data_IF_725592469458
#
_entry.id   IF_725592469458
#
_cell.length_a   1.000
_cell.length_b   1.000
_cell.length_c   1.000
_cell.angle_alpha   90.00
_cell.angle_beta   90.00
_cell.angle_gamma   90.00
#
_symmetry.space_group_name_H-M   'P 1'
#
loop_
_entity.id
_entity.type
_entity.pdbx_description
1 polymer ?
#
# COMPACT_ATOMS: atom_id res chain seq x y z
N UNK A 1 19.20 -2.96 11.66
CA UNK A 1 20.83 -3.73 11.02
C UNK A 1 20.47 -4.71 11.92
N UNK A 2 20.67 -6.21 11.48
CA UNK A 2 20.65 -7.13 13.06
C UNK A 2 21.52 -7.93 12.16
N UNK A 3 22.56 -8.29 13.08
CA UNK A 3 23.59 -9.22 13.22
C UNK A 3 22.74 -10.71 14.04
N UNK A 4 22.60 -11.48 12.72
CA UNK A 4 22.72 -13.06 13.13
C UNK A 4 23.73 -13.66 13.38
N UNK A 5 24.46 -14.53 14.81
CA UNK A 5 25.75 -15.11 14.47
C UNK A 5 25.17 -16.84 15.28
N UNK A 6 25.83 -17.96 14.11
CA UNK A 6 25.81 -18.72 14.61
C UNK A 6 27.21 -19.30 15.54
N UNK A 7 26.84 -20.17 16.62
CA UNK A 7 27.96 -20.69 17.44
C UNK A 7 28.02 -22.48 17.38
N UNK A 8 28.84 -22.78 16.67
CA UNK A 8 28.98 -24.46 17.16
C UNK A 8 30.25 -25.07 18.08
N UNK A 9 30.14 -25.21 18.95
CA UNK A 9 31.10 -24.80 20.35
C UNK A 9 31.81 -23.41 20.53
N UNK A 10 32.74 -23.84 21.61
CA UNK A 10 33.33 -22.94 22.18
C UNK A 10 34.56 -21.92 21.33
N UNK A 11 35.22 -23.03 20.28
CA UNK A 11 35.88 -22.33 19.53
C UNK A 11 35.67 -21.08 18.30
N UNK A 12 36.35 -20.64 17.99
CA UNK A 12 36.17 -18.90 17.08
C UNK A 12 36.08 -19.35 15.83
N UNK A 13 37.05 -20.12 15.19
CA UNK A 13 36.75 -21.14 13.76
C UNK A 13 35.17 -21.71 13.47
N UNK A 14 34.43 -21.85 14.70
CA UNK A 14 33.22 -22.39 14.52
C UNK A 14 32.26 -21.15 15.09
N UNK A 15 32.32 -20.27 14.45
CA UNK A 15 31.50 -18.92 14.90
C UNK A 15 31.62 -18.37 13.63
N UNK A 16 30.25 -18.10 13.11
CA UNK A 16 29.64 -17.28 12.11
C UNK A 16 28.44 -16.24 12.31
N UNK A 17 28.97 -14.95 11.57
CA UNK A 17 28.04 -13.40 11.77
C UNK A 17 27.72 -13.25 10.70
N UNK A 18 26.04 -12.78 10.39
CA UNK A 18 25.80 -12.18 8.81
C UNK A 18 25.30 -10.91 9.52
N UNK A 19 25.41 -10.01 8.79
CA UNK A 19 24.75 -8.97 8.84
C UNK A 19 23.64 -8.48 7.92
N UNK A 20 22.30 -8.51 8.64
CA UNK A 20 21.20 -8.40 7.57
C UNK A 20 20.59 -7.05 8.00
N UNK A 21 19.93 -6.37 6.61
CA UNK A 21 19.53 -5.12 6.55
C UNK A 21 18.12 -5.77 6.44
N UNK A 22 16.82 -5.40 7.10
CA UNK A 22 15.56 -5.73 6.61
C UNK A 22 14.99 -4.31 5.73
N UNK A 23 15.49 -4.89 4.71
CA UNK A 23 15.24 -4.00 3.63
C UNK A 23 14.03 -3.67 3.23
N UNK A 24 12.63 -4.62 3.51
CA UNK A 24 11.52 -4.28 3.46
C UNK A 24 10.62 -4.22 4.57
N UNK A 25 11.46 -3.54 5.90
CA UNK A 25 9.94 -3.05 6.96
C UNK A 25 9.29 -1.90 6.58
N UNK A 26 9.11 -1.85 5.44
CA UNK A 26 8.05 -0.85 4.96
C UNK A 26 6.87 -1.47 4.22
N UNK A 27 5.91 -0.25 5.48
CA UNK A 27 4.42 -0.70 5.02
C UNK A 27 4.20 -0.23 4.00
N UNK A 28 4.14 -0.69 2.30
CA UNK A 28 3.55 0.25 1.50
C UNK A 28 2.28 0.49 1.80
N UNK A 29 1.82 1.46 2.03
CA UNK A 29 0.69 2.08 2.28
C UNK A 29 -0.22 1.76 1.26
N UNK A 30 -0.97 1.29 1.12
CA UNK A 30 -2.12 0.44 -0.22
C UNK A 30 -3.01 1.60 -0.82
N UNK A 31 -2.05 3.27 -0.40
CA UNK A 31 -3.33 4.10 -1.08
C UNK A 31 -3.35 3.91 -2.52
N UNK A 32 -2.54 3.53 -3.43
CA UNK A 32 -3.04 2.93 -4.95
C UNK A 32 -4.81 1.80 -4.59
N UNK A 33 -4.58 1.07 -3.98
CA UNK A 33 -5.50 0.49 -3.77
C UNK A 33 -6.90 1.31 -2.97
N UNK A 34 -6.83 1.71 -2.34
CA UNK A 34 -8.14 3.29 -1.90
C UNK A 34 -7.92 4.19 -2.47
N UNK A 35 -6.73 4.72 -3.63
CA UNK A 35 -7.76 5.50 -4.27
C UNK A 35 -8.53 4.94 -5.40
N UNK A 36 -8.19 3.97 -6.29
CA UNK A 36 -8.61 3.05 -7.21
C UNK A 36 -10.07 2.82 -6.54
N UNK A 37 -10.17 2.48 -5.57
CA UNK A 37 -11.54 2.25 -4.76
C UNK A 37 -12.57 3.34 -4.87
N UNK A 38 -12.09 5.03 -4.18
CA UNK A 38 -12.48 6.12 -4.27
C UNK A 38 -12.75 6.62 -5.50
N UNK A 39 -11.78 6.25 -6.45
CA UNK A 39 -12.35 6.29 -8.09
C UNK A 39 -13.31 6.10 -8.80
N UNK A 40 -13.19 4.43 -8.31
CA UNK A 40 -14.69 3.68 -9.21
C UNK A 40 -16.29 4.06 -8.25
N UNK A 41 -16.00 4.44 -7.09
CA UNK A 41 -17.39 5.31 -6.28
C UNK A 41 -17.39 6.66 -7.10
N UNK A 42 -16.80 7.29 -6.97
CA UNK A 42 -16.95 8.85 -7.56
C UNK A 42 -17.55 8.53 -9.04
N UNK A 43 -16.98 8.00 -10.02
CA UNK A 43 -17.15 7.91 -11.32
C UNK A 43 -18.93 7.45 -11.28
N UNK A 44 -19.27 6.20 -10.94
CA UNK A 44 -20.27 5.68 -10.21
C UNK A 44 -21.52 6.61 -9.98
N UNK A 45 -21.19 6.82 -9.03
CA UNK A 45 -22.19 8.37 -8.08
C UNK A 45 -22.24 9.39 -9.30
N UNK A 46 -21.47 9.67 -10.48
CA UNK A 46 -21.31 11.33 -11.16
C UNK A 46 -22.77 10.55 -12.28
N UNK A 47 -22.42 9.24 -13.02
CA UNK A 47 -23.08 8.72 -13.84
C UNK A 47 -24.89 8.87 -13.36
N UNK A 48 -24.43 8.07 -12.23
CA UNK A 48 -26.07 7.35 -11.65
C UNK A 48 -26.87 8.99 -11.04
N UNK A 49 -25.86 10.06 -10.51
CA UNK A 49 -27.13 11.65 -10.45
C UNK A 49 -26.75 12.00 -11.26
N UNK A 50 -25.68 12.02 -12.82
CA UNK A 50 -26.50 12.68 -13.88
C UNK A 50 -27.68 11.63 -14.78
N UNK A 51 -27.79 10.58 -14.67
CA UNK A 51 -28.84 9.70 -15.29
C UNK A 51 -30.09 10.18 -14.81
N UNK A 52 -30.29 10.40 -13.80
CA UNK A 52 -31.54 10.39 -12.77
C UNK A 52 -32.08 11.57 -12.92
N UNK A 53 -31.27 12.84 -12.31
CA UNK A 53 -31.65 13.70 -12.21
C UNK A 53 -31.61 15.13 -13.65
N UNK A 54 -31.24 14.19 -14.93
CA UNK A 54 -31.22 15.06 -16.26
C UNK A 54 -30.85 16.32 -15.91
N UNK A 55 -29.76 16.29 -15.42
CA UNK A 55 -28.84 17.51 -14.55
C UNK A 55 -29.49 18.36 -15.89
N UNK A 56 -30.72 19.71 -15.39
CA UNK A 56 -30.52 20.77 -16.31
C UNK A 56 -30.09 21.59 -15.50
N UNK A 57 -29.08 21.77 -15.55
CA UNK A 57 -27.71 22.93 -15.32
C UNK A 57 -28.03 23.65 -16.13
N UNK A 58 -29.08 24.26 -17.62
CA UNK A 58 -29.46 24.60 -18.15
C UNK A 58 -30.77 25.63 -17.49
N UNK A 59 -30.87 26.71 -16.58
CA UNK A 59 -32.07 27.07 -16.74
C UNK A 59 -32.57 27.25 -17.87
N UNK A 60 -34.00 26.78 -17.61
CA UNK A 60 -35.18 27.61 -18.70
C UNK A 60 -35.61 28.44 -17.99
N UNK A 61 -35.99 30.12 -18.91
CA UNK A 61 -36.05 31.47 -18.52
C UNK A 61 -37.71 30.95 -17.46
#
# INVERSE_FOLDING_TARGET
MYTISAYQGAASNYQTSAEIEIVDGHVIPEFGVIAAMILAVAIVSIIVVTAKTRLSIVPRY
#
